data_IF_171890361361
#
_entry.id   IF_171890361361
#
_cell.length_a   1.000
_cell.length_b   1.000
_cell.length_c   1.000
_cell.angle_alpha   90.00
_cell.angle_beta   90.00
_cell.angle_gamma   90.00
#
_symmetry.space_group_name_H-M   'P 1'
#
loop_
_entity.id
_entity.type
_entity.pdbx_description
1 polymer ?
#
# COMPACT_ATOMS: atom_id res chain seq x y z
N UNK A 1 -13.35 -14.00 5.00
CA UNK A 1 -14.07 -13.28 4.44
C UNK A 1 -13.12 -14.04 3.34
N UNK A 2 -12.70 -14.09 2.84
CA UNK A 2 -12.30 -14.76 1.37
C UNK A 2 -12.41 -16.32 0.87
N UNK A 3 -12.48 -16.77 2.42
CA UNK A 3 -12.85 -18.33 2.30
C UNK A 3 -14.20 -18.93 2.70
N UNK A 4 -14.78 -19.15 1.65
CA UNK A 4 -16.36 -19.39 1.73
C UNK A 4 -16.97 -20.53 2.94
N UNK A 5 -16.32 -21.28 3.46
CA UNK A 5 -16.58 -22.46 4.29
C UNK A 5 -16.51 -20.95 5.54
N UNK A 6 -16.20 -20.59 5.90
CA UNK A 6 -15.96 -19.50 6.73
C UNK A 6 -16.95 -17.80 7.04
N UNK A 7 -17.24 -18.08 5.73
CA UNK A 7 -17.53 -16.58 5.48
C UNK A 7 -19.48 -17.27 4.88
N UNK A 8 -19.83 -17.65 5.67
CA UNK A 8 -21.02 -18.30 4.84
C UNK A 8 -22.16 -17.29 4.54
N UNK A 9 -22.08 -16.21 4.97
CA UNK A 9 -23.27 -15.21 5.14
C UNK A 9 -22.61 -14.14 4.11
N UNK A 10 -21.88 -14.34 3.64
CA UNK A 10 -20.92 -13.07 2.83
C UNK A 10 -20.46 -11.58 3.15
N UNK A 11 -20.32 -11.71 4.94
CA UNK A 11 -19.91 -10.77 4.79
C UNK A 11 -18.83 -9.48 4.72
N UNK A 12 -18.77 -8.57 4.66
CA UNK A 12 -17.25 -7.75 4.20
C UNK A 12 -16.77 -7.00 5.18
N UNK A 13 -15.25 -6.85 5.32
CA UNK A 13 -14.84 -5.99 6.42
C UNK A 13 -13.80 -5.24 5.28
N UNK A 14 -14.33 -3.94 6.14
CA UNK A 14 -13.28 -2.98 5.36
C UNK A 14 -12.75 -2.26 6.98
N UNK A 15 -11.00 -2.17 6.45
CA UNK A 15 -9.95 -1.82 7.46
C UNK A 15 -9.07 -1.41 7.07
N UNK A 16 -8.50 -0.55 7.86
CA UNK A 16 -7.16 0.37 7.64
C UNK A 16 -6.00 0.20 8.43
N UNK A 17 -4.51 0.20 7.45
CA UNK A 17 -3.55 -0.49 8.73
C UNK A 17 -2.33 0.03 8.03
N UNK A 18 -1.12 1.14 9.25
CA UNK A 18 -0.26 0.70 8.49
C UNK A 18 1.03 -0.84 8.07
N UNK A 19 0.54 -1.65 8.77
CA UNK A 19 1.55 -2.55 8.65
C UNK A 19 1.14 -3.22 7.42
N UNK A 20 2.69 -2.71 6.99
CA UNK A 20 2.86 -3.28 5.20
C UNK A 20 2.68 -4.96 5.07
N UNK A 21 2.91 -5.70 6.35
CA UNK A 21 3.20 -7.10 5.92
C UNK A 21 2.06 -8.38 5.54
N UNK A 22 0.91 -7.20 5.95
CA UNK A 22 -0.57 -7.75 5.28
C UNK A 22 -0.83 -7.70 4.06
N UNK A 23 -0.20 -6.49 3.12
CA UNK A 23 -0.27 -6.55 1.58
C UNK A 23 0.67 -7.77 0.91
N UNK A 24 -0.07 -8.81 0.96
CA UNK A 24 0.37 -9.75 0.32
C UNK A 24 -0.25 -10.16 -0.51
N UNK A 25 0.04 -10.76 -2.05
CA UNK A 25 -0.50 -11.35 -2.99
C UNK A 25 -1.24 -12.28 -3.19
N UNK A 26 -0.92 -13.32 -1.96
CA UNK A 26 -1.28 -14.62 -1.93
C UNK A 26 -2.76 -14.63 -0.79
N UNK A 27 -3.09 -13.36 -0.44
CA UNK A 27 -4.19 -13.49 0.44
C UNK A 27 -5.19 -12.24 -0.23
N UNK A 28 -4.75 -11.39 -0.54
CA UNK A 28 -5.48 -10.15 -1.14
C UNK A 28 -5.19 -10.02 -2.83
N UNK A 29 -6.49 -9.76 -3.93
CA UNK A 29 -6.52 -9.46 -4.48
C UNK A 29 -6.23 -7.60 -4.52
N UNK A 30 -6.06 -7.81 -6.02
CA UNK A 30 -5.58 -5.77 -6.52
C UNK A 30 -6.65 -4.87 -6.63
N UNK A 31 -7.90 -5.89 -6.50
CA UNK A 31 -9.24 -5.08 -6.12
C UNK A 31 -9.67 -4.79 -4.42
N UNK A 32 -8.87 -5.34 -3.99
CA UNK A 32 -9.04 -5.42 -2.10
C UNK A 32 -8.42 -4.60 -1.58
N UNK A 33 -7.29 -3.87 -2.34
CA UNK A 33 -6.34 -3.38 -1.76
C UNK A 33 -6.19 -1.36 -2.25
N UNK A 34 -6.66 -0.83 -1.26
CA UNK A 34 -6.15 0.55 -1.62
C UNK A 34 -5.30 1.62 -0.75
N UNK A 35 -4.64 2.33 -1.47
CA UNK A 35 -3.99 2.94 -0.49
C UNK A 35 -4.40 4.54 -0.87
N UNK A 36 -3.95 5.42 0.35
CA UNK A 36 -3.88 6.59 0.57
C UNK A 36 -2.42 7.81 0.52
N UNK A 37 -2.78 8.75 -0.30
CA UNK A 37 -1.75 9.87 -0.50
C UNK A 37 -2.19 10.75 -0.26
N UNK A 38 -1.30 11.78 0.43
CA UNK A 38 -1.09 12.89 0.60
C UNK A 38 -0.82 14.20 -0.18
N UNK A 39 -1.32 15.11 -0.92
CA UNK A 39 -0.60 15.50 -2.24
C UNK A 39 0.18 17.01 -1.58
N UNK A 40 0.93 17.59 -1.81
CA UNK A 40 1.30 19.00 -1.78
C UNK A 40 0.19 20.62 -1.53
N UNK A 41 -1.00 20.07 -1.80
CA UNK A 41 -1.81 21.02 -1.19
C UNK A 41 -3.09 20.52 0.03
N UNK A 42 -2.03 19.55 0.76
CA UNK A 42 -2.76 18.14 1.56
C UNK A 42 -3.96 17.77 2.04
N UNK A 43 -4.25 17.82 -0.10
CA UNK A 43 -5.49 16.90 -0.30
C UNK A 43 -5.27 15.60 -0.18
N UNK A 44 -6.16 14.38 0.89
CA UNK A 44 -6.03 12.90 0.41
C UNK A 44 -6.24 12.40 -0.71
N UNK A 45 -5.74 12.15 -1.75
CA UNK A 45 -6.26 10.96 -3.12
C UNK A 45 -6.50 9.76 -2.25
N UNK A 46 -7.30 8.36 -2.83
CA UNK A 46 -7.65 7.18 -2.21
C UNK A 46 -7.77 6.58 -3.93
N UNK A 47 -6.42 5.66 -3.30
CA UNK A 47 -6.79 5.19 -5.18
C UNK A 47 -6.74 3.29 -4.72
N UNK A 48 -7.11 2.64 -6.07
CA UNK A 48 -6.74 1.20 -5.52
C UNK A 48 -5.90 0.74 -6.51
N UNK A 49 -4.74 -0.78 -6.03
CA UNK A 49 -4.28 -1.09 -6.59
C UNK A 49 -4.93 -1.76 -8.16
N UNK A 50 -6.04 -1.82 -8.02
CA UNK A 50 -6.57 -2.41 -9.25
C UNK A 50 -6.00 -1.40 -10.32
N UNK A 51 -5.90 -0.07 -9.93
CA UNK A 51 -6.19 0.82 -11.32
C UNK A 51 -4.57 0.90 -11.90
N UNK A 52 -4.25 0.54 -11.45
CA UNK A 52 -2.28 0.09 -12.24
C UNK A 52 -2.67 -1.13 -13.13
N UNK A 53 -1.90 -0.76 -14.26
CA UNK A 53 -2.00 -1.85 -16.02
C UNK A 53 -1.36 -2.91 -15.47
N UNK A 54 -1.75 -4.24 -16.13
CA UNK A 54 -1.75 -5.65 -15.73
C UNK A 54 -0.18 -6.09 -15.81
N UNK A 55 0.39 -5.01 -16.73
CA UNK A 55 2.22 -5.07 -17.67
C UNK A 55 2.72 -4.05 -15.99
N UNK A 56 2.48 -3.40 -15.32
CA UNK A 56 2.90 -2.88 -14.64
C UNK A 56 2.70 -3.39 -13.09
N UNK A 57 1.67 -3.96 -12.81
CA UNK A 57 1.39 -4.84 -11.40
C UNK A 57 0.50 -6.34 -12.08
N UNK A 58 1.27 -7.35 -11.89
CA UNK A 58 0.77 -8.31 -12.15
C UNK A 58 -0.08 -9.13 -10.82
N UNK A 59 -0.86 -9.89 -11.05
CA UNK A 59 -1.49 -9.88 -9.47
C UNK A 59 -0.40 -11.49 -8.66
N UNK A 60 0.35 -11.86 -9.04
CA UNK A 60 1.27 -12.84 -8.51
C UNK A 60 2.69 -12.05 -8.45
N UNK A 61 3.16 -10.73 -8.11
CA UNK A 61 3.97 -9.91 -7.64
C UNK A 61 3.91 -9.82 -5.96
N UNK A 62 5.09 -9.37 -5.41
CA UNK A 62 5.17 -8.68 -4.01
C UNK A 62 4.67 -7.47 -4.04
N UNK A 63 3.69 -7.81 -3.45
CA UNK A 63 2.34 -6.07 -3.31
C UNK A 63 3.64 -5.46 -1.64
N UNK A 64 3.80 -6.20 -1.04
CA UNK A 64 4.38 -5.77 0.03
C UNK A 64 6.04 -4.76 -0.68
N UNK A 65 6.74 -5.80 -0.93
CA UNK A 65 8.28 -5.66 -1.77
C UNK A 65 7.74 -4.13 -2.50
N UNK A 66 7.24 -4.12 -3.73
CA UNK A 66 6.92 -3.25 -4.17
C UNK A 66 6.38 -1.63 -3.72
N UNK A 67 5.62 -1.59 -2.82
CA UNK A 67 5.45 -0.64 -2.05
C UNK A 67 6.38 -0.17 -1.09
N UNK A 68 7.05 -1.19 -0.37
CA UNK A 68 8.07 -0.42 0.69
C UNK A 68 9.40 0.40 -0.94
N UNK A 69 9.28 0.15 -2.01
CA UNK A 69 10.15 0.50 -2.60
C UNK A 69 9.25 1.82 -3.42
N UNK A 70 8.45 1.98 -3.48
CA UNK A 70 7.46 3.31 -3.74
C UNK A 70 7.06 2.90 -5.07
N UNK A 71 6.38 1.61 -5.44
CA UNK A 71 6.56 1.46 -6.82
C UNK A 71 4.65 2.15 -6.77
N UNK A 72 3.95 2.39 -5.86
CA UNK A 72 2.34 2.61 -6.02
C UNK A 72 2.30 3.95 -5.13
N UNK A 73 2.93 4.69 -5.37
CA UNK A 73 2.86 5.67 -4.28
C UNK A 73 2.97 5.49 -2.76
N UNK A 74 2.39 6.30 -1.68
CA UNK A 74 1.37 6.03 -0.69
C UNK A 74 2.75 6.10 0.70
N UNK A 75 3.71 5.89 0.27
CA UNK A 75 4.78 6.05 0.69
C UNK A 75 5.00 7.32 2.20
N UNK A 76 5.31 6.48 3.36
CA UNK A 76 5.43 7.17 4.56
C UNK A 76 6.70 8.57 4.05
N UNK A 77 6.50 9.74 3.99
CA UNK A 77 7.30 10.98 3.60
C UNK A 77 7.95 11.08 4.78
N UNK A 78 9.18 10.64 5.45
CA UNK A 78 9.83 11.27 6.80
C UNK A 78 10.67 12.58 6.49
N UNK A 79 9.87 13.84 5.98
CA UNK A 79 10.20 14.93 5.34
C UNK A 79 11.40 15.30 6.33
N UNK A 80 11.05 15.23 7.71
CA UNK A 80 12.13 15.52 9.04
C UNK A 80 13.69 14.32 8.83
N UNK A 81 13.47 13.54 8.42
CA UNK A 81 15.32 12.68 8.55
C UNK A 81 15.95 13.14 7.41
N UNK A 82 15.43 13.96 6.28
CA UNK A 82 16.69 14.03 5.12
C UNK A 82 16.89 15.17 5.97
N UNK A 83 16.74 15.83 6.54
CA UNK A 83 17.22 17.08 7.21
C UNK A 83 18.18 16.33 8.02
N UNK A 84 18.25 14.85 9.18
CA UNK A 84 19.00 14.44 9.83
C UNK A 84 20.34 13.48 9.51
N UNK A 85 19.53 13.07 8.44
CA UNK A 85 20.65 12.37 7.53
C UNK A 85 22.39 13.61 6.79
N UNK A 86 22.00 14.36 6.19
CA UNK A 86 22.57 15.70 6.22
C UNK A 86 23.51 16.18 7.02
N UNK A 87 23.04 15.65 8.49
CA UNK A 87 23.90 16.14 9.15
C UNK A 87 24.67 15.53 10.16
N UNK A 88 23.97 14.04 9.73
CA UNK A 88 25.38 12.94 9.72
C UNK A 88 26.67 12.79 9.17
N UNK A 89 26.40 13.16 7.72
CA UNK A 89 27.47 12.77 7.16
C UNK A 89 28.76 14.38 6.71
N UNK A 90 28.23 15.47 7.69
CA UNK A 90 29.56 16.49 7.82
C UNK A 90 29.99 16.29 8.87
N UNK A 91 30.09 14.89 9.96
CA UNK A 91 30.51 15.13 10.68
C UNK A 91 31.41 13.05 10.47
#
# INVERSE_FOLDING_TARGET
FNNPEFNRHGAQLVATTHNTSLLKSDRLRKDQVWFVEKDNHEAAHLYSLAEFKSNEVRSNENYETNYLRGKYGAIPYLQGLDHLKNRVSEE
#
